data_IF_668662646582
#
_entry.id   IF_668662646582
#
_cell.length_a   1.000
_cell.length_b   1.000
_cell.length_c   1.000
_cell.angle_alpha   90.00
_cell.angle_beta   90.00
_cell.angle_gamma   90.00
#
_symmetry.space_group_name_H-M   'P 1'
#
loop_
_entity.id
_entity.type
_entity.pdbx_description
1 polymer ?
#
# COMPACT_ATOMS: atom_id res chain seq x y z
N UNK A 1 19.87 4.76 20.33
CA UNK A 1 20.07 3.53 21.14
C UNK A 1 18.72 2.74 20.93
N UNK A 2 18.30 2.03 20.32
CA UNK A 2 17.18 1.30 20.32
C UNK A 2 16.50 0.56 21.68
N UNK A 3 15.71 0.86 22.20
CA UNK A 3 15.58 -0.14 23.62
C UNK A 3 14.66 -1.58 23.30
N UNK A 4 15.90 -2.72 23.29
CA UNK A 4 15.92 -3.80 23.28
C UNK A 4 14.47 -4.16 24.23
N UNK A 5 13.08 -4.21 23.52
CA UNK A 5 12.58 -5.64 24.61
C UNK A 5 13.09 -6.65 24.41
N UNK A 6 13.44 -6.96 25.52
CA UNK A 6 14.65 -8.05 26.18
C UNK A 6 14.15 -9.38 26.90
N UNK A 7 12.83 -8.91 26.31
CA UNK A 7 11.80 -10.83 27.02
C UNK A 7 10.66 -10.60 25.90
N UNK A 8 10.17 -11.45 25.00
CA UNK A 8 9.83 -11.59 24.41
C UNK A 8 8.80 -12.84 25.01
N UNK A 9 7.76 -13.18 25.21
CA UNK A 9 7.12 -14.12 25.69
C UNK A 9 7.41 -16.05 24.70
N UNK A 10 8.28 -16.88 25.45
CA UNK A 10 8.79 -17.71 24.88
C UNK A 10 7.91 -18.05 23.89
N UNK A 11 6.48 -18.27 23.65
CA UNK A 11 5.35 -18.59 22.49
C UNK A 11 5.71 -17.66 21.26
N UNK A 12 5.58 -16.25 22.01
CA UNK A 12 6.10 -15.22 21.13
C UNK A 12 7.60 -15.24 20.43
N UNK A 13 8.46 -16.00 20.75
CA UNK A 13 9.66 -16.61 20.49
C UNK A 13 9.46 -17.42 19.13
N UNK A 14 8.45 -18.41 19.88
CA UNK A 14 8.49 -19.75 18.70
C UNK A 14 7.76 -19.02 17.16
N UNK A 15 6.81 -17.67 17.39
CA UNK A 15 6.14 -17.96 16.46
C UNK A 15 7.00 -16.50 15.54
N UNK A 16 7.92 -15.82 16.47
CA UNK A 16 9.00 -14.77 15.57
C UNK A 16 10.00 -15.83 15.00
N UNK A 17 10.68 -17.09 15.15
CA UNK A 17 11.24 -18.01 14.73
C UNK A 17 10.48 -18.55 13.69
N UNK A 18 9.41 -18.96 13.64
CA UNK A 18 8.72 -19.57 12.73
C UNK A 18 8.70 -18.33 11.44
N UNK A 19 8.37 -16.99 11.63
CA UNK A 19 8.61 -16.29 10.84
C UNK A 19 9.64 -15.97 9.95
N UNK A 20 10.84 -15.81 10.70
CA UNK A 20 12.28 -15.99 10.04
C UNK A 20 12.67 -16.88 9.24
N UNK A 21 12.39 -18.21 10.07
CA UNK A 21 12.09 -19.58 8.60
C UNK A 21 11.71 -19.18 7.20
N UNK A 22 10.35 -18.51 7.02
CA UNK A 22 9.41 -17.86 6.08
C UNK A 22 9.36 -17.07 5.79
N UNK A 23 10.37 -16.28 6.14
CA UNK A 23 9.80 -14.42 5.77
C UNK A 23 9.44 -14.38 4.20
N UNK A 24 10.03 -14.81 3.46
CA UNK A 24 8.81 -14.71 2.45
C UNK A 24 7.04 -15.15 2.31
N UNK A 25 6.90 -16.08 3.15
CA UNK A 25 5.67 -16.82 2.74
C UNK A 25 4.97 -15.96 4.36
N UNK A 26 5.85 -14.94 4.78
CA UNK A 26 5.22 -14.54 6.08
C UNK A 26 5.01 -12.61 5.26
N UNK A 27 5.76 -12.47 4.87
CA UNK A 27 5.37 -11.29 3.93
C UNK A 27 4.38 -11.30 2.88
N UNK A 28 4.42 -12.24 1.88
CA UNK A 28 3.16 -12.49 1.71
C UNK A 28 1.98 -12.15 2.42
N UNK A 29 1.54 -13.18 3.28
CA UNK A 29 0.39 -13.23 4.31
C UNK A 29 0.46 -11.88 5.22
N UNK A 30 1.20 -11.14 5.43
CA UNK A 30 1.60 -10.02 5.98
C UNK A 30 0.58 -8.65 5.00
N UNK A 31 0.66 -9.03 3.25
CA UNK A 31 1.14 -8.34 2.55
C UNK A 31 -0.50 -8.53 2.28
N UNK A 32 -0.87 -9.46 1.64
CA UNK A 32 -2.63 -9.81 1.45
C UNK A 32 -3.51 -9.63 2.79
N UNK A 33 -3.15 -9.74 4.07
CA UNK A 33 -3.77 -8.92 5.22
C UNK A 33 -4.44 -7.81 5.29
N UNK A 34 -2.93 -6.99 4.71
CA UNK A 34 -2.93 -5.05 4.73
C UNK A 34 -3.53 -4.72 3.78
N UNK A 35 -3.36 -5.55 2.59
CA UNK A 35 -4.57 -5.46 1.32
C UNK A 35 -5.63 -5.24 1.82
N UNK A 36 -6.65 -6.19 2.11
CA UNK A 36 -7.29 -6.43 2.40
C UNK A 36 -8.12 -5.24 3.63
N UNK A 37 -7.50 -4.70 4.46
CA UNK A 37 -7.56 -3.93 5.04
C UNK A 37 -7.32 -2.56 4.41
N UNK A 38 -6.76 -2.49 3.48
CA UNK A 38 -6.43 -1.15 3.04
C UNK A 38 -7.30 -0.65 2.09
N UNK A 39 -7.93 -2.01 1.46
CA UNK A 39 -9.41 -2.09 0.45
C UNK A 39 -9.83 -1.24 1.30
N UNK A 40 -10.44 -1.90 2.71
CA UNK A 40 -11.96 -1.52 3.22
C UNK A 40 -11.62 0.13 3.85
N UNK A 41 -10.46 0.50 4.13
CA UNK A 41 -9.54 1.88 4.57
C UNK A 41 -10.01 2.72 3.47
N UNK A 42 -9.39 2.45 2.03
CA UNK A 42 -10.05 3.01 0.74
C UNK A 42 -11.19 3.21 0.72
N UNK A 43 -11.97 2.60 0.53
CA UNK A 43 -13.39 2.09 0.64
C UNK A 43 -13.87 3.60 1.54
N UNK A 44 -14.13 3.50 2.36
CA UNK A 44 -14.03 4.38 3.68
C UNK A 44 -13.70 6.12 3.24
N UNK A 45 -12.22 5.86 3.25
CA UNK A 45 -12.20 7.03 2.62
C UNK A 45 -12.41 7.62 1.04
N UNK A 46 -13.07 6.84 0.63
CA UNK A 46 -13.42 7.29 -0.76
C UNK A 46 -15.02 7.52 -0.12
N UNK A 47 -16.21 7.37 0.35
CA UNK A 47 -16.85 7.49 0.84
C UNK A 47 -17.15 8.74 1.52
N UNK A 48 -16.01 9.21 2.79
CA UNK A 48 -15.99 10.59 3.01
C UNK A 48 -15.17 11.63 2.30
N UNK A 49 -14.90 11.17 0.98
CA UNK A 49 -14.18 12.04 -0.03
C UNK A 49 -15.16 12.61 -0.72
N UNK A 50 -16.55 11.53 -1.24
CA UNK A 50 -17.55 12.01 -2.00
C UNK A 50 -18.78 12.58 -1.13
N UNK A 51 -18.43 12.26 0.25
CA UNK A 51 -19.71 12.48 1.20
C UNK A 51 -19.18 14.56 1.33
N UNK A 52 -17.77 14.88 1.43
CA UNK A 52 -17.33 16.24 1.84
C UNK A 52 -16.83 17.35 0.91
N UNK A 53 -16.28 16.06 -0.12
CA UNK A 53 -15.47 17.01 -1.10
C UNK A 53 -16.25 17.44 -1.99
N UNK A 54 -16.37 18.64 -2.37
CA UNK A 54 -16.72 19.47 -3.67
C UNK A 54 -16.46 18.67 -4.72
N UNK A 55 -17.51 17.91 -5.84
CA UNK A 55 -17.32 17.66 -7.23
C UNK A 55 -15.78 18.26 -8.60
N UNK A 56 -15.94 19.82 -8.01
CA UNK A 56 -14.64 20.48 -8.39
C UNK A 56 -13.57 20.25 -7.86
N UNK A 57 -13.32 19.88 -7.06
CA UNK A 57 -12.03 19.63 -6.18
C UNK A 57 -11.43 17.69 -6.75
N UNK A 58 -12.57 17.03 -7.08
CA UNK A 58 -12.39 15.83 -7.18
C UNK A 58 -11.00 15.07 -7.78
N UNK A 59 -11.09 16.07 -9.30
CA UNK A 59 -9.80 15.80 -10.03
C UNK A 59 -10.19 14.88 -11.31
N UNK A 60 -9.86 14.25 -12.09
CA UNK A 60 -9.80 13.29 -13.16
C UNK A 60 -9.95 11.95 -13.16
N UNK A 61 -10.30 11.27 -13.91
CA UNK A 61 -10.88 9.88 -13.08
C UNK A 61 -9.21 9.12 -13.56
N UNK A 62 -8.76 8.71 -12.49
CA UNK A 62 -7.13 8.20 -12.63
C UNK A 62 -7.85 6.70 -13.61
N UNK A 63 -8.35 5.94 -13.12
CA UNK A 63 -9.10 4.72 -14.25
C UNK A 63 -8.63 5.27 -15.85
N UNK A 64 -9.33 6.27 -16.54
CA UNK A 64 -9.34 6.75 -17.76
C UNK A 64 -7.80 6.25 -18.91
N UNK A 65 -6.94 5.77 -17.97
CA UNK A 65 -6.16 5.84 -18.60
C UNK A 65 -5.82 4.24 -19.48
N UNK A 66 -6.86 3.54 -18.24
CA UNK A 66 -6.92 1.90 -18.37
C UNK A 66 -8.08 1.63 -19.65
N UNK A 67 -9.12 2.60 -19.78
CA UNK A 67 -10.11 2.34 -20.60
C UNK A 67 -10.14 1.75 -22.28
N UNK A 68 -8.46 1.58 -22.37
CA UNK A 68 -8.09 1.30 -23.80
C UNK A 68 -7.53 0.07 -23.86
N UNK A 69 -7.95 -0.99 -22.26
CA UNK A 69 -7.05 -2.06 -22.17
C UNK A 69 -7.83 -3.21 -22.22
N UNK A 70 -7.79 -4.20 -22.39
CA UNK A 70 -8.64 -5.21 -22.14
C UNK A 70 -8.23 -5.55 -20.71
N UNK A 71 -9.40 -6.54 -20.20
CA UNK A 71 -9.45 -6.85 -18.34
C UNK A 71 -8.03 -7.40 -18.22
N UNK A 72 -7.22 -8.52 -19.14
CA UNK A 72 -6.24 -9.13 -19.02
C UNK A 72 -4.95 -8.35 -18.83
N UNK A 73 -5.12 -7.13 -19.92
CA UNK A 73 -4.03 -6.24 -19.98
C UNK A 73 -4.39 -4.83 -18.52
N UNK A 74 -5.78 -5.07 -18.28
CA UNK A 74 -5.66 -3.81 -16.69
C UNK A 74 -4.85 -5.31 -15.60
N UNK A 75 -5.10 -6.21 -15.60
CA UNK A 75 -4.84 -7.44 -14.67
C UNK A 75 -3.33 -7.39 -14.03
N UNK A 76 -2.55 -7.19 -15.85
CA UNK A 76 -1.16 -7.01 -15.61
C UNK A 76 -0.49 -5.99 -15.45
N UNK A 77 -1.14 -4.65 -16.30
CA UNK A 77 -0.89 -3.89 -15.76
C UNK A 77 -0.78 -3.20 -14.07
N UNK A 78 -2.30 -3.03 -13.60
CA UNK A 78 -2.71 -2.53 -12.29
C UNK A 78 -2.55 -3.17 -10.95
N UNK A 79 -2.56 -4.58 -11.48
CA UNK A 79 -2.00 -5.74 -10.46
C UNK A 79 -0.72 -6.28 -9.72
N UNK A 80 -0.26 -6.36 -11.26
CA UNK A 80 0.94 -7.03 -11.59
C UNK A 80 2.00 -5.72 -11.54
N UNK A 81 1.89 -5.56 -12.33
CA UNK A 81 3.71 -4.26 -12.86
C UNK A 81 3.23 -2.99 -11.88
N UNK A 82 2.40 -2.09 -12.31
CA UNK A 82 2.51 -1.04 -10.78
C UNK A 82 3.27 -1.03 -9.89
N UNK A 83 2.14 -2.38 -9.15
CA UNK A 83 2.19 -2.69 -7.83
C UNK A 83 4.00 -2.74 -7.63
N UNK A 84 4.70 -3.31 -8.60
CA UNK A 84 6.25 -3.45 -8.10
C UNK A 84 6.99 -2.52 -8.44
N UNK A 85 6.74 -1.52 -9.35
CA UNK A 85 7.29 -0.21 -10.14
C UNK A 85 7.19 0.98 -8.82
N UNK A 86 5.77 0.95 -8.10
CA UNK A 86 5.34 1.85 -7.72
C UNK A 86 5.85 1.62 -6.38
N UNK A 87 5.77 0.31 -5.74
CA UNK A 87 6.37 -0.07 -4.31
C UNK A 87 7.65 0.57 -4.37
N UNK A 88 8.28 0.38 -5.06
CA UNK A 88 9.98 0.47 -5.16
C UNK A 88 10.13 2.24 -5.20
N UNK A 89 9.34 2.85 -6.52
CA UNK A 89 9.15 4.70 -6.08
C UNK A 89 8.34 5.03 -4.86
N UNK A 90 7.86 4.71 -4.51
CA UNK A 90 6.61 5.46 -3.39
C UNK A 90 6.87 4.55 -1.99
N UNK A 91 7.24 3.55 -1.63
CA UNK A 91 7.55 2.59 -0.28
C UNK A 91 9.02 2.44 -0.06
N UNK A 92 9.83 1.80 -0.82
CA UNK A 92 11.12 1.80 -0.85
C UNK A 92 12.07 2.84 -0.76
N UNK A 93 12.32 3.62 -1.86
CA UNK A 93 12.50 4.54 -1.73
C UNK A 93 12.75 5.24 -0.87
N UNK A 94 11.58 5.98 -0.49
CA UNK A 94 11.57 7.25 0.62
C UNK A 94 11.96 6.63 2.10
N UNK A 95 11.16 5.34 2.19
CA UNK A 95 11.54 5.14 3.45
C UNK A 95 12.81 4.28 3.48
N UNK A 96 13.54 3.88 3.26
CA UNK A 96 15.01 3.47 2.60
C UNK A 96 15.98 4.84 3.42
N UNK A 97 15.38 6.04 2.49
CA UNK A 97 16.01 7.61 2.23
C UNK A 97 16.03 7.44 3.62
N UNK A 98 14.68 8.06 4.25
CA UNK A 98 14.65 8.87 5.90
C UNK A 98 15.32 7.33 6.93
N UNK A 99 15.19 6.30 6.69
CA UNK A 99 15.74 5.84 7.33
C UNK A 99 17.39 5.93 7.80
N UNK A 100 17.95 5.55 7.12
CA UNK A 100 19.00 6.41 6.58
C UNK A 100 19.51 7.49 7.09
N UNK A 101 18.98 8.24 7.14
CA UNK A 101 18.90 9.26 7.92
C UNK A 101 18.42 9.72 9.46
N UNK A 102 18.13 8.53 9.78
CA UNK A 102 17.67 7.84 10.93
C UNK A 102 16.07 8.46 11.66
N UNK A 103 15.29 8.57 10.89
CA UNK A 103 13.89 9.41 10.82
C UNK A 103 13.39 8.00 11.75
N UNK A 104 12.63 7.87 12.66
CA UNK A 104 11.83 7.08 13.31
C UNK A 104 10.58 6.32 12.47
N UNK A 105 10.08 5.06 12.65
CA UNK A 105 9.53 4.28 11.85
C UNK A 105 8.36 5.06 11.25
N UNK A 106 7.41 5.87 12.19
CA UNK A 106 6.30 6.68 11.87
C UNK A 106 6.50 7.78 10.68
N UNK A 107 7.78 8.65 11.14
CA UNK A 107 7.95 9.27 9.51
C UNK A 107 8.63 8.71 8.84
N UNK A 108 9.00 7.92 8.48
CA UNK A 108 9.08 6.75 7.39
C UNK A 108 7.79 6.60 6.67
N UNK A 109 7.32 6.02 7.55
CA UNK A 109 5.53 5.42 6.84
C UNK A 109 4.92 7.27 6.45
N UNK A 110 5.06 7.76 7.24
CA UNK A 110 4.24 9.13 6.63
C UNK A 110 4.73 9.91 5.53
N UNK A 111 5.80 9.80 5.47
CA UNK A 111 6.61 10.43 4.15
C UNK A 111 6.55 9.89 3.04
N UNK A 112 6.33 8.60 3.02
CA UNK A 112 6.37 7.26 1.93
C UNK A 112 4.66 7.66 1.17
N UNK A 113 3.99 7.78 2.47
CA UNK A 113 2.72 7.98 2.07
C UNK A 113 2.19 9.33 1.27
N UNK A 114 2.77 10.65 1.99
CA UNK A 114 2.82 11.39 1.14
C UNK A 114 3.51 11.17 -0.30
N UNK A 115 4.83 10.57 -0.87
CA UNK A 115 5.47 10.93 -1.92
C UNK A 115 4.02 9.85 -2.71
N UNK A 116 3.89 8.73 -2.35
CA UNK A 116 2.97 7.82 -3.24
C UNK A 116 1.78 8.56 -3.15
N UNK A 117 1.16 9.35 -2.71
CA UNK A 117 -0.33 10.58 -2.34
C UNK A 117 -0.43 11.21 -3.26
N UNK A 118 1.22 11.90 -3.38
CA UNK A 118 1.74 12.93 -4.39
C UNK A 118 1.54 12.55 -5.59
N UNK A 119 1.88 11.58 -6.45
CA UNK A 119 2.10 10.83 -7.85
C UNK A 119 0.59 10.59 -8.05
N UNK A 120 -0.39 9.88 -7.15
CA UNK A 120 -1.68 10.06 -7.54
C UNK A 120 -2.06 11.52 -7.49
N UNK A 121 -2.26 11.94 -7.01
CA UNK A 121 -2.43 13.69 -7.00
C UNK A 121 -2.19 14.17 -8.03
N UNK A 122 -1.34 13.62 -8.37
CA UNK A 122 -0.79 14.30 -10.08
C UNK A 122 -1.42 14.24 -11.14
N UNK A 123 -1.83 12.67 -11.19
CA UNK A 123 -2.47 11.49 -11.88
C UNK A 123 -4.15 11.61 -12.09
N UNK A 124 -4.64 11.88 -11.21
CA UNK A 124 -6.19 12.12 -10.67
C UNK A 124 -6.72 12.97 -9.58
N UNK A 125 -6.02 13.93 -9.31
CA UNK A 125 -6.41 15.26 -8.96
C UNK A 125 -6.55 14.74 -7.24
N UNK A 126 -7.14 15.68 -6.25
CA UNK A 126 -7.13 15.78 -5.27
C UNK A 126 -7.71 14.15 -4.37
N UNK A 127 -8.86 14.14 -4.88
CA UNK A 127 -9.73 12.52 -4.19
C UNK A 127 -8.78 10.83 -4.32
N UNK A 128 -8.35 11.34 -5.48
CA UNK A 128 -7.29 10.23 -5.53
C UNK A 128 -5.92 10.66 -4.84
N UNK A 129 -5.55 11.68 -4.36
CA UNK A 129 -4.23 11.94 -3.57
C UNK A 129 -4.91 11.38 -2.14
N UNK A 130 -5.78 12.12 -1.89
CA UNK A 130 -6.23 11.30 -0.75
C UNK A 130 -6.40 9.85 0.20
N UNK A 131 -7.20 9.42 -1.13
CA UNK A 131 -7.92 7.88 -0.98
C UNK A 131 -6.53 7.09 -0.91
N UNK A 132 -5.31 7.85 -2.14
CA UNK A 132 -4.15 7.20 -2.03
C UNK A 132 -3.02 7.33 -0.53
N UNK A 133 -2.90 7.92 -0.48
CA UNK A 133 -2.46 8.59 0.76
C UNK A 133 -2.58 7.60 1.85
N UNK A 134 -3.74 7.10 2.53
CA UNK A 134 -4.67 6.39 3.68
C UNK A 134 -3.40 4.88 3.24
N UNK A 135 -3.88 4.50 1.49
CA UNK A 135 -3.72 3.15 1.00
C UNK A 135 -1.64 3.61 1.06
N UNK A 136 -1.34 4.30 0.99
CA UNK A 136 -0.05 4.50 1.03
C UNK A 136 0.88 3.96 2.23
N UNK A 137 -0.21 4.64 3.28
CA UNK A 137 0.43 4.50 4.54
C UNK A 137 0.12 3.08 5.13
N UNK A 138 -0.68 2.06 4.84
CA UNK A 138 -0.82 0.65 4.62
C UNK A 138 0.21 -0.30 4.13
N UNK A 139 0.30 0.17 2.96
CA UNK A 139 1.75 -0.30 1.89
C UNK A 139 2.95 0.20 3.22
N UNK A 140 3.19 1.40 3.61
CA UNK A 140 4.25 1.90 4.27
C UNK A 140 4.49 1.01 5.80
N UNK A 141 3.50 0.76 5.87
CA UNK A 141 2.85 -0.22 7.41
C UNK A 141 3.22 -1.50 6.76
N UNK A 142 2.97 -2.16 5.88
CA UNK A 142 3.55 -3.36 5.72
C UNK A 142 4.99 -3.78 5.46
N UNK A 143 5.90 -2.40 4.86
CA UNK A 143 7.18 -2.27 4.13
C UNK A 143 7.74 -2.02 5.97
N UNK A 144 7.56 -1.74 6.73
CA UNK A 144 8.20 -1.37 7.83
C UNK A 144 8.25 -2.24 8.51
N UNK A 145 6.82 -3.13 9.08
CA UNK A 145 7.03 -4.12 9.77
C UNK A 145 7.59 -5.47 9.20
N UNK A 146 7.64 -5.61 8.19
CA UNK A 146 8.43 -6.81 7.68
C UNK A 146 9.97 -6.41 7.24
N UNK A 147 10.79 -4.95 7.68
CA UNK A 147 11.83 -4.77 7.50
C UNK A 147 13.03 -5.07 7.94
N UNK A 148 12.56 -5.58 9.69
CA UNK A 148 13.24 -6.93 10.13
C UNK A 148 13.81 -7.99 9.30
N UNK A 149 13.54 -8.30 8.31
CA UNK A 149 13.74 -9.59 7.53
C UNK A 149 14.53 -9.68 6.20
N UNK A 150 14.69 -7.88 6.38
CA UNK A 150 15.57 -7.46 5.27
C UNK A 150 14.46 -6.65 4.12
N UNK A 151 15.43 -5.97 3.32
CA UNK A 151 14.69 -5.07 1.91
C UNK A 151 13.73 -5.83 1.46
N UNK A 152 13.79 -7.16 0.71
CA UNK A 152 13.57 -7.84 -0.49
C UNK A 152 12.42 -8.33 0.35
N UNK A 153 12.06 -9.21 1.12
CA UNK A 153 10.81 -9.42 2.04
C UNK A 153 9.88 -8.49 2.14
N UNK A 154 10.21 -7.15 2.74
CA UNK A 154 9.64 -5.79 2.98
C UNK A 154 8.88 -5.45 2.11
N UNK A 155 9.76 -5.06 1.11
CA UNK A 155 9.29 -4.52 -0.13
C UNK A 155 8.46 -5.67 -1.08
N UNK A 156 8.78 -7.15 -0.87
CA UNK A 156 7.02 -8.05 -1.41
C UNK A 156 6.13 -7.81 -0.45
N UNK A 157 5.91 -7.56 1.20
CA UNK A 157 4.90 -7.78 1.59
C UNK A 157 4.10 -6.35 1.19
N UNK A 158 4.73 -4.83 1.24
CA UNK A 158 4.24 -3.61 0.49
C UNK A 158 3.18 -4.24 -1.01
N UNK A 159 4.40 -4.69 -2.15
CA UNK A 159 3.61 -4.67 -3.09
C UNK A 159 2.88 -6.02 -3.13
N UNK A 160 2.15 -6.68 -2.05
CA UNK A 160 1.61 -7.75 -2.45
C UNK A 160 -0.07 -6.94 -1.54
N UNK A 161 0.80 -6.19 -0.31
CA UNK A 161 -0.71 -5.13 0.03
C UNK A 161 -1.19 -4.30 -1.43
N UNK A 162 -0.36 -3.80 -1.71
CA UNK A 162 -0.84 -2.98 -2.98
C UNK A 162 -1.15 -3.95 -4.25
N UNK A 163 -1.02 -5.10 -4.57
CA UNK A 163 -1.97 -5.44 -5.47
C UNK A 163 -2.91 -6.45 -5.19
N UNK A 164 -3.18 -6.83 -3.93
CA UNK A 164 -4.11 -7.54 -3.19
C UNK A 164 -5.17 -5.77 -3.27
N UNK A 165 -4.89 -4.72 -2.76
CA UNK A 165 -5.81 -3.75 -2.90
C UNK A 165 -6.32 -3.51 -4.33
N UNK A 166 -5.48 -3.24 -5.24
CA UNK A 166 -5.82 -3.25 -7.03
C UNK A 166 -6.45 -4.32 -7.26
N UNK A 167 -6.26 -4.79 -6.89
CA UNK A 167 -7.02 -6.57 -7.56
C UNK A 167 -8.35 -6.45 -6.87
N UNK A 168 -8.33 -6.18 -5.47
CA UNK A 168 -9.81 -5.94 -5.01
C UNK A 168 -10.69 -4.74 -5.52
N UNK A 169 -10.51 -3.75 -5.59
CA UNK A 169 -10.52 -2.79 -6.00
C UNK A 169 -11.05 -3.07 -7.07
N UNK A 170 -10.31 -3.48 -8.28
CA UNK A 170 -10.94 -2.75 -9.93
C UNK A 170 -11.21 -4.62 -10.66
N UNK A 171 -11.48 -5.83 -9.59
CA UNK A 171 -12.10 -7.30 -9.95
C UNK A 171 -12.57 -7.89 -9.13
N UNK A 172 -12.90 -6.85 -8.05
CA UNK A 172 -14.12 -7.74 -6.72
C UNK A 172 -14.81 -6.25 -6.81
N UNK A 173 -14.47 -5.32 -6.03
CA UNK A 173 -15.79 -3.95 -6.01
C UNK A 173 -16.14 -3.88 -7.32
N UNK A 174 -15.17 -3.05 -8.01
CA UNK A 174 -15.16 -1.88 -9.33
C UNK A 174 -16.89 -3.06 -10.47
N UNK A 175 -16.55 -4.31 -10.82
CA UNK A 175 -17.83 -5.27 -11.26
C UNK A 175 -19.08 -4.88 -10.75
N UNK A 176 -19.15 -4.84 -8.86
CA UNK A 176 -20.31 -4.68 -8.69
C UNK A 176 -21.24 -3.39 -8.38
N UNK A 177 -20.14 -2.57 -9.35
CA UNK A 177 -20.83 -0.87 -9.28
C UNK A 177 -20.28 -0.07 -10.34
N UNK A 178 -21.30 -0.67 -11.87
CA UNK A 178 -20.53 -0.49 -13.00
C UNK A 178 -20.70 0.84 -12.74
N UNK A 179 -21.90 1.34 -12.26
CA UNK A 179 -21.87 2.86 -12.72
C UNK A 179 -21.43 3.71 -12.25
N UNK A 180 -20.82 3.77 -11.12
CA UNK A 180 -19.82 4.39 -10.07
C UNK A 180 -19.06 5.27 -11.16
N UNK A 181 -19.06 6.57 -10.95
CA UNK A 181 -18.10 7.75 -11.77
C UNK A 181 -16.90 7.62 -11.67
#
# INVERSE_FOLDING_TARGET
>A
MAHRITTIPPRMACWRASLERRRYRSALALGTCLGLAGTLCALCVSALVLQFLPPELWGHSAPAGLARLTPAGIFLAAVVYAPIIETMLGQVLPIEAAHRLGAPPVACVLLSALVFAYGHYLNGGLAHGMTTFFGGMIFACAYVNMRWAGIAPAALAAATAHAVQNGTVLFVIGPLFPEWP
#
